data_IF_631749078556
#
_entry.id   IF_631749078556
#
_cell.length_a   1.000
_cell.length_b   1.000
_cell.length_c   1.000
_cell.angle_alpha   90.00
_cell.angle_beta   90.00
_cell.angle_gamma   90.00
#
_symmetry.space_group_name_H-M   'P 1'
#
loop_
_entity.id
_entity.type
_entity.pdbx_description
1 polymer ?
#
# COMPACT_ATOMS: atom_id res chain seq x y z
N UNK A 1 2.46 -21.12 9.50
CA UNK A 1 2.52 -19.55 8.88
C UNK A 1 1.85 -19.82 6.90
N UNK A 2 0.84 -20.53 6.25
CA UNK A 2 0.41 -20.55 5.32
C UNK A 2 0.36 -18.77 4.65
N UNK A 3 1.44 -18.46 3.51
CA UNK A 3 1.46 -17.69 2.29
C UNK A 3 0.05 -18.01 1.55
N UNK A 4 -1.16 -17.82 1.67
CA UNK A 4 -1.88 -17.87 0.61
C UNK A 4 -1.77 -16.97 -0.41
N UNK A 5 -1.07 -17.54 -1.41
CA UNK A 5 -1.11 -16.73 -3.07
C UNK A 5 -2.15 -16.79 -3.36
N UNK A 6 -3.53 -15.91 -3.23
CA UNK A 6 -4.73 -15.98 -4.09
C UNK A 6 -4.37 -15.65 -4.91
N UNK A 7 -4.14 -15.60 -6.12
CA UNK A 7 -4.33 -15.15 -7.49
C UNK A 7 -5.70 -14.96 -7.76
N UNK A 8 -6.71 -14.54 -6.94
CA UNK A 8 -8.02 -13.69 -7.01
C UNK A 8 -7.49 -12.61 -7.67
N UNK A 9 -8.17 -12.52 -8.67
CA UNK A 9 -8.53 -10.91 -9.68
C UNK A 9 -9.78 -10.27 -8.74
N UNK A 10 -9.55 -9.66 -7.83
CA UNK A 10 -10.37 -9.18 -7.17
C UNK A 10 -10.90 -7.94 -8.03
N UNK A 11 -11.61 -8.21 -9.25
CA UNK A 11 -12.77 -7.22 -9.73
C UNK A 11 -13.87 -6.81 -8.10
N UNK A 12 -12.85 -5.44 -7.51
CA UNK A 12 -13.66 -5.03 -6.68
C UNK A 12 -14.81 -4.31 -7.46
N UNK A 13 -15.74 -5.37 -8.02
CA UNK A 13 -17.02 -5.58 -7.87
C UNK A 13 -17.70 -5.35 -6.51
N UNK A 14 -17.76 -3.60 -5.77
CA UNK A 14 -18.67 -3.17 -4.52
C UNK A 14 -19.55 -3.20 -4.96
N UNK A 15 -20.54 -4.43 -5.54
CA UNK A 15 -22.23 -4.88 -5.52
C UNK A 15 -22.27 -5.40 -4.42
N UNK A 16 -23.43 -4.84 -3.65
CA UNK A 16 -24.17 -5.63 -2.27
C UNK A 16 -24.16 -7.14 -2.95
N UNK A 17 -23.47 -8.21 -2.38
CA UNK A 17 -23.85 -9.33 -2.14
C UNK A 17 -22.72 -10.35 -2.48
N UNK A 18 -22.73 -11.10 -1.55
CA UNK A 18 -21.81 -12.69 -1.38
C UNK A 18 -20.26 -12.37 -1.54
N UNK A 19 -19.58 -12.07 -0.25
CA UNK A 19 -18.45 -13.36 0.21
C UNK A 19 -18.88 -14.06 1.36
N UNK A 20 -19.12 -15.38 1.42
CA UNK A 20 -19.57 -16.40 2.72
C UNK A 20 -18.46 -16.13 3.73
N UNK A 21 -18.63 -16.60 4.73
CA UNK A 21 -17.83 -16.40 6.34
C UNK A 21 -16.63 -15.84 6.56
N UNK A 22 -16.83 -14.90 7.32
CA UNK A 22 -15.94 -14.29 8.67
C UNK A 22 -16.98 -13.70 9.09
N UNK A 23 -17.93 -14.42 9.99
CA UNK A 23 -18.93 -13.35 10.80
C UNK A 23 -18.10 -13.37 12.06
N UNK A 24 -18.81 -12.03 12.79
CA UNK A 24 -18.61 -11.04 13.62
C UNK A 24 -17.56 -10.22 13.33
N UNK A 25 -17.54 -9.09 12.78
CA UNK A 25 -16.83 -7.83 12.76
C UNK A 25 -16.79 -6.76 11.75
N UNK A 26 -17.50 -6.82 10.65
CA UNK A 26 -17.58 -6.01 9.52
C UNK A 26 -19.00 -5.06 9.66
N UNK A 27 -18.37 -3.71 10.19
CA UNK A 27 -19.19 -2.85 10.00
C UNK A 27 -20.09 -2.45 8.65
N UNK A 28 -21.30 -2.83 8.39
CA UNK A 28 -22.27 -2.16 7.28
C UNK A 28 -22.63 -0.45 7.54
N UNK A 29 -22.33 -0.35 6.31
CA UNK A 29 -22.69 1.41 5.86
C UNK A 29 -23.97 1.97 6.65
N UNK A 30 -24.19 2.13 8.02
CA UNK A 30 -24.57 3.04 9.09
C UNK A 30 -24.20 3.52 10.14
N UNK A 31 -24.65 5.13 10.23
CA UNK A 31 -24.53 6.22 10.83
C UNK A 31 -22.61 6.60 12.10
N UNK A 32 -22.15 6.96 11.33
CA UNK A 32 -20.91 7.58 11.90
C UNK A 32 -21.65 8.44 12.76
N UNK A 33 -21.68 8.25 14.17
CA UNK A 33 -21.54 8.76 15.20
C UNK A 33 -21.97 8.04 16.32
N UNK A 34 -20.74 7.62 17.57
CA UNK A 34 -21.45 7.46 18.60
C UNK A 34 -20.68 6.72 19.39
N UNK A 35 -19.93 6.48 20.64
CA UNK A 35 -19.27 5.80 21.64
C UNK A 35 -19.72 4.40 22.00
N UNK A 36 -19.16 3.78 22.82
CA UNK A 36 -18.64 2.37 23.00
C UNK A 36 -19.84 1.66 24.07
N UNK A 37 -20.77 0.38 23.17
CA UNK A 37 -21.12 -0.76 24.54
C UNK A 37 -20.04 -1.80 24.43
N UNK A 38 -19.82 -2.20 25.24
CA UNK A 38 -18.97 -3.93 25.69
C UNK A 38 -20.68 -4.41 25.76
N UNK A 39 -19.49 -5.61 25.43
CA UNK A 39 -19.96 -7.21 25.57
C UNK A 39 -18.95 -8.28 25.47
N UNK A 40 -19.73 -9.33 26.69
CA UNK A 40 -18.29 -10.30 26.44
C UNK A 40 -18.50 -11.29 25.82
N UNK A 41 -17.82 -12.70 25.74
CA UNK A 41 -18.86 -14.07 25.41
C UNK A 41 -17.91 -14.56 24.71
N UNK A 42 -17.22 -15.68 25.76
CA UNK A 42 -17.04 -17.26 25.71
C UNK A 42 -16.12 -18.01 24.55
N UNK A 43 -15.20 -18.70 24.79
CA UNK A 43 -14.60 -19.54 23.37
C UNK A 43 -15.29 -20.98 23.58
N UNK A 44 -15.38 -21.54 22.31
CA UNK A 44 -15.43 -22.61 21.77
C UNK A 44 -14.64 -23.32 20.88
N UNK A 45 -14.09 -24.17 21.27
CA UNK A 45 -13.64 -25.19 20.51
C UNK A 45 -13.97 -26.04 19.41
N UNK A 46 -13.62 -26.69 18.71
CA UNK A 46 -13.68 -27.96 18.50
C UNK A 46 -12.48 -28.24 17.74
N UNK A 47 -11.57 -29.51 18.43
CA UNK A 47 -10.67 -30.19 17.75
C UNK A 47 -11.11 -31.24 16.18
N UNK A 48 -10.37 -31.48 15.33
CA UNK A 48 -10.30 -32.34 14.25
C UNK A 48 -9.04 -32.78 13.94
N UNK A 49 -8.70 -33.85 14.59
CA UNK A 49 -7.55 -34.59 14.11
C UNK A 49 -7.20 -35.55 12.37
N UNK A 50 -6.80 -34.63 11.46
CA UNK A 50 -6.26 -36.16 10.76
C UNK A 50 -5.00 -36.51 10.18
N UNK A 51 -3.90 -37.53 9.71
CA UNK A 51 -3.37 -37.41 9.60
C UNK A 51 -2.65 -37.68 8.28
N UNK A 52 -1.35 -38.18 8.12
CA UNK A 52 -0.59 -39.12 6.80
C UNK A 52 -0.06 -38.23 5.54
N UNK A 53 0.58 -38.09 4.68
CA UNK A 53 2.03 -38.17 4.84
C UNK A 53 2.63 -37.72 3.60
N UNK A 54 3.68 -37.23 3.22
CA UNK A 54 4.56 -37.63 1.97
C UNK A 54 5.88 -36.47 2.04
N UNK A 55 7.18 -36.96 2.32
CA UNK A 55 7.81 -36.08 2.14
C UNK A 55 8.44 -36.38 0.73
N UNK A 56 8.68 -35.46 -0.19
CA UNK A 56 9.76 -35.67 -1.10
C UNK A 56 10.97 -34.50 -1.33
N UNK A 57 12.10 -34.59 -0.72
CA UNK A 57 12.94 -34.20 -0.98
C UNK A 57 13.38 -34.54 -2.68
N UNK A 58 13.81 -33.13 -3.07
CA UNK A 58 14.54 -32.67 -4.40
C UNK A 58 16.20 -32.43 -3.82
N UNK A 59 17.08 -33.24 -4.40
CA UNK A 59 18.33 -32.53 -3.94
C UNK A 59 19.00 -31.05 -4.31
N UNK A 60 19.76 -29.89 -3.90
CA UNK A 60 19.80 -29.18 -4.26
C UNK A 60 21.38 -29.60 -4.51
N UNK A 61 22.37 -29.87 -5.46
CA UNK A 61 23.76 -30.15 -6.02
C UNK A 61 24.23 -29.16 -5.16
N UNK A 62 24.91 -29.30 -4.52
CA UNK A 62 26.52 -28.31 -3.96
C UNK A 62 27.54 -28.42 -4.97
N UNK A 63 27.71 -27.15 -5.56
CA UNK A 63 28.91 -26.80 -6.12
C UNK A 63 29.35 -25.72 -5.44
N UNK A 64 30.54 -26.14 -4.53
CA UNK A 64 31.81 -25.63 -4.30
C UNK A 64 32.74 -25.05 -4.84
N UNK A 65 32.67 -23.44 -4.85
CA UNK A 65 33.71 -22.66 -5.17
C UNK A 65 33.90 -21.56 -4.71
N UNK A 66 34.49 -21.59 -3.30
CA UNK A 66 34.50 -20.13 -2.75
C UNK A 66 34.66 -18.79 -3.01
N UNK A 67 34.21 -17.74 -3.50
CA UNK A 67 34.89 -16.51 -3.50
C UNK A 67 34.56 -15.80 -2.24
N UNK A 68 34.75 -15.36 -1.37
CA UNK A 68 34.70 -14.38 -0.10
C UNK A 68 35.12 -12.78 -0.53
N UNK A 69 34.03 -12.32 -1.45
CA UNK A 69 34.75 -11.14 -1.78
C UNK A 69 32.83 -10.42 -1.57
N UNK A 70 32.11 -9.56 -0.59
CA UNK A 70 31.27 -9.48 -0.56
C UNK A 70 30.54 -8.74 -1.92
N UNK A 71 30.11 -9.69 -2.83
CA UNK A 71 29.30 -9.23 -3.89
C UNK A 71 27.69 -8.82 -3.78
N UNK A 72 27.84 -7.59 -3.17
CA UNK A 72 26.63 -6.77 -3.81
C UNK A 72 25.64 -7.55 -5.07
N UNK A 73 25.06 -8.19 -5.47
CA UNK A 73 24.65 -8.59 -6.62
C UNK A 73 24.19 -7.34 -7.39
N UNK A 74 24.90 -7.06 -9.06
CA UNK A 74 25.21 -5.90 -9.42
C UNK A 74 23.21 -6.41 -10.00
N UNK A 75 22.78 -5.51 -10.17
CA UNK A 75 21.36 -5.43 -10.46
C UNK A 75 21.11 -5.21 -11.97
N UNK A 76 20.76 -6.02 -13.24
CA UNK A 76 20.97 -5.97 -14.63
C UNK A 76 19.69 -6.42 -15.06
N UNK A 77 19.54 -6.06 -16.44
CA UNK A 77 18.47 -6.49 -17.05
C UNK A 77 17.57 -5.51 -17.35
N UNK A 78 16.02 -6.12 -17.95
CA UNK A 78 15.20 -5.51 -18.49
C UNK A 78 14.08 -4.66 -17.75
N UNK A 79 14.31 -5.13 -17.01
CA UNK A 79 13.36 -4.83 -15.35
C UNK A 79 13.90 -4.09 -14.18
N UNK A 80 15.16 -4.10 -14.41
CA UNK A 80 15.94 -3.32 -13.50
C UNK A 80 15.71 -1.77 -13.92
N UNK A 81 15.60 -0.64 -12.94
CA UNK A 81 15.65 0.35 -12.62
C UNK A 81 16.70 0.81 -11.11
N UNK A 82 17.69 0.38 -11.73
CA UNK A 82 18.68 1.19 -10.50
C UNK A 82 19.58 2.71 -10.81
N UNK A 83 19.20 3.46 -11.57
CA UNK A 83 19.68 4.47 -12.41
C UNK A 83 18.56 5.19 -12.73
N UNK A 84 18.63 6.81 -11.96
CA UNK A 84 17.47 7.64 -12.58
C UNK A 84 17.62 7.96 -13.81
N UNK A 85 16.58 8.26 -14.27
CA UNK A 85 16.64 8.79 -15.72
C UNK A 85 16.88 10.13 -16.11
N UNK A 86 17.44 10.56 -17.13
CA UNK A 86 17.67 11.73 -17.55
C UNK A 86 16.46 12.71 -17.57
N UNK A 87 17.08 13.36 -16.52
CA UNK A 87 15.62 15.00 -16.10
C UNK A 87 15.21 14.40 -15.10
N UNK A 88 14.98 13.44 -14.48
CA UNK A 88 14.85 13.08 -12.84
C UNK A 88 14.94 13.94 -11.69
N UNK A 89 13.46 14.17 -10.85
CA UNK A 89 14.41 14.73 -9.74
C UNK A 89 14.85 13.19 -8.74
N UNK A 90 15.94 13.29 -7.93
CA UNK A 90 16.37 12.43 -7.25
C UNK A 90 16.47 12.06 -5.92
N UNK A 91 15.90 11.26 -5.11
CA UNK A 91 16.17 11.32 -3.72
C UNK A 91 17.13 10.42 -3.55
N UNK A 92 17.44 10.37 -2.35
CA UNK A 92 18.68 9.33 -1.95
C UNK A 92 19.16 10.21 -0.52
N UNK A 93 18.61 9.20 0.24
CA UNK A 93 18.56 9.85 1.85
C UNK A 93 20.11 9.18 2.30
N UNK A 94 21.09 8.73 1.18
CA UNK A 94 22.55 9.07 1.80
C UNK A 94 23.48 10.06 1.12
N UNK A 95 22.88 11.20 0.93
CA UNK A 95 23.07 12.36 -0.25
C UNK A 95 24.66 11.82 -1.15
N UNK A 96 24.79 10.30 -1.69
CA UNK A 96 25.65 9.73 -2.33
C UNK A 96 25.46 10.46 -3.86
N UNK A 97 24.64 10.53 -4.53
CA UNK A 97 24.06 11.41 -5.75
C UNK A 97 24.27 12.53 -6.04
N UNK A 98 25.23 12.64 -6.46
CA UNK A 98 25.33 14.37 -6.43
C UNK A 98 24.06 15.19 -7.00
N UNK A 99 23.52 15.80 -6.16
CA UNK A 99 22.21 17.10 -6.61
C UNK A 99 20.59 16.71 -6.37
N UNK A 100 21.28 15.52 -5.17
CA UNK A 100 19.87 14.50 -4.97
C UNK A 100 19.41 15.23 -3.62
N UNK A 101 18.21 15.10 -3.69
CA UNK A 101 17.30 16.05 -2.40
C UNK A 101 17.55 14.57 -1.19
N UNK A 102 17.46 14.70 -0.02
CA UNK A 102 17.78 13.55 1.14
C UNK A 102 15.97 12.80 1.62
N UNK A 103 14.89 13.56 1.26
CA UNK A 103 13.68 13.20 1.81
C UNK A 103 12.57 13.12 0.69
N UNK A 104 12.22 12.01 0.24
CA UNK A 104 11.22 12.20 -0.70
C UNK A 104 10.41 13.33 -0.72
N UNK A 105 9.57 13.91 0.54
CA UNK A 105 9.20 15.45 0.85
C UNK A 105 9.85 16.82 0.21
N UNK A 106 10.76 16.93 0.27
CA UNK A 106 11.49 17.94 -0.70
C UNK A 106 12.16 17.42 -2.24
N UNK A 107 12.11 16.11 -2.81
CA UNK A 107 12.30 15.58 -3.88
C UNK A 107 10.76 16.32 -4.56
N UNK A 108 9.72 16.49 -3.85
CA UNK A 108 8.13 16.32 -4.23
C UNK A 108 8.35 17.61 -4.55
N UNK A 109 8.57 18.27 -2.87
CA UNK A 109 8.69 20.04 -3.31
C UNK A 109 9.22 20.65 -4.37
N UNK A 110 10.29 19.87 -4.84
CA UNK A 110 10.96 20.47 -6.13
C UNK A 110 10.57 19.37 -7.55
N UNK A 111 9.53 18.77 -7.50
CA UNK A 111 8.88 18.79 -9.12
C UNK A 111 8.87 20.12 -9.65
N UNK A 112 8.96 20.41 -11.19
CA UNK A 112 8.77 21.37 -11.71
C UNK A 112 7.22 21.44 -11.59
N UNK A 113 6.31 22.52 -11.46
CA UNK A 113 5.16 22.83 -11.68
C UNK A 113 4.54 23.24 -13.25
N UNK A 114 5.37 22.35 -14.09
CA UNK A 114 4.89 21.94 -15.48
C UNK A 114 3.70 21.50 -15.98
N UNK A 115 3.64 21.33 -17.50
CA UNK A 115 2.09 20.45 -17.95
C UNK A 115 3.29 19.06 -18.28
N UNK A 116 4.18 19.42 -18.55
CA UNK A 116 5.20 17.73 -18.92
C UNK A 116 4.96 16.62 -17.57
N UNK A 117 4.97 15.72 -18.12
CA UNK A 117 5.63 14.54 -17.11
C UNK A 117 6.83 15.05 -16.53
N UNK A 118 7.01 14.55 -15.12
CA UNK A 118 8.31 14.56 -14.22
C UNK A 118 8.22 13.63 -13.77
N UNK A 119 9.61 12.75 -13.69
CA UNK A 119 10.05 11.57 -12.70
C UNK A 119 10.91 11.99 -11.33
N UNK A 120 10.14 11.62 -10.18
CA UNK A 120 10.60 11.61 -9.16
C UNK A 120 11.43 10.10 -8.91
N UNK A 121 12.41 10.25 -9.14
CA UNK A 121 13.38 8.82 -8.73
C UNK A 121 14.16 8.74 -7.56
N UNK A 122 13.58 7.33 -6.57
CA UNK A 122 14.44 7.57 -4.96
C UNK A 122 14.85 5.87 -5.03
N UNK A 123 16.46 6.74 -4.60
CA UNK A 123 17.40 5.15 -3.75
C UNK A 123 16.97 4.54 -3.08
N UNK A 124 17.71 3.53 -2.88
CA UNK A 124 17.15 2.52 -1.73
C UNK A 124 17.35 3.12 -0.28
N UNK A 125 16.58 2.94 0.31
CA UNK A 125 16.48 3.53 2.10
C UNK A 125 15.19 3.30 2.54
N UNK A 126 14.76 3.98 3.85
CA UNK A 126 13.58 3.97 4.73
C UNK A 126 13.43 5.36 4.63
N UNK A 127 12.54 5.98 4.63
CA UNK A 127 12.02 7.33 4.41
C UNK A 127 11.41 7.32 5.86
N UNK A 128 11.57 7.87 6.79
CA UNK A 128 10.61 8.17 8.18
C UNK A 128 9.57 9.83 7.68
N UNK A 129 8.93 9.46 6.95
CA UNK A 129 8.35 10.94 6.63
C UNK A 129 6.79 10.85 6.34
N UNK A 130 6.18 12.10 6.59
CA UNK A 130 4.43 11.89 5.61
C UNK A 130 4.91 12.69 4.66
N UNK A 131 4.65 12.42 3.48
CA UNK A 131 4.99 12.67 2.26
C UNK A 131 2.99 13.40 1.45
N UNK A 132 3.05 14.46 1.31
CA UNK A 132 2.07 14.91 0.48
C UNK A 132 2.69 15.58 -0.99
N UNK A 133 2.14 14.14 -2.24
CA UNK A 133 2.57 14.88 -3.69
C UNK A 133 0.97 15.66 -3.69
N UNK A 134 0.96 17.19 -4.40
CA UNK A 134 -0.07 18.23 -4.30
C UNK A 134 -0.57 18.25 -5.89
N UNK A 135 -0.99 19.24 -5.96
CA UNK A 135 -1.64 19.62 -7.07
C UNK A 135 -0.98 19.58 -8.41
N UNK A 136 -0.02 18.75 -9.25
CA UNK A 136 0.85 19.58 -10.38
C UNK A 136 0.11 19.22 -11.53
N UNK A 137 0.61 20.43 -12.30
CA UNK A 137 0.11 20.77 -13.91
C UNK A 137 0.32 19.38 -14.74
N UNK A 138 1.44 18.67 -14.94
CA UNK A 138 1.58 17.39 -15.05
C UNK A 138 1.39 16.18 -14.55
N UNK A 139 1.71 14.82 -15.72
CA UNK A 139 2.02 13.82 -14.76
C UNK A 139 3.09 13.40 -13.87
N UNK A 140 3.06 12.43 -12.73
CA UNK A 140 3.74 12.19 -12.17
C UNK A 140 4.52 10.81 -12.14
N UNK A 141 5.71 10.53 -12.32
CA UNK A 141 6.41 9.13 -12.31
C UNK A 141 6.93 9.04 -11.15
N UNK A 142 6.77 8.11 -9.89
CA UNK A 142 7.63 7.96 -9.00
C UNK A 142 7.55 6.72 -8.40
N UNK A 143 9.15 6.44 -9.03
CA UNK A 143 10.30 5.60 -9.05
C UNK A 143 10.85 5.42 -7.84
N UNK A 144 10.50 3.97 -7.18
CA UNK A 144 11.67 3.61 -6.43
C UNK A 144 12.58 2.53 -6.90
N UNK A 145 13.85 2.75 -6.41
CA UNK A 145 14.72 1.59 -7.24
C UNK A 145 14.96 0.49 -6.95
N UNK A 146 14.79 0.05 -8.05
CA UNK A 146 14.42 -1.77 -7.81
C UNK A 146 15.05 -2.90 -8.97
N UNK A 147 15.53 -4.25 -8.69
CA UNK A 147 16.30 -4.58 -9.46
C UNK A 147 15.27 -5.66 -10.51
N UNK A 148 13.78 -5.66 -10.34
CA UNK A 148 12.75 -6.28 -10.94
C UNK A 148 11.53 -5.22 -10.86
N UNK A 149 11.39 -4.19 -11.78
CA UNK A 149 9.74 -3.68 -11.64
C UNK A 149 8.84 -4.58 -11.56
N UNK A 150 9.06 -5.78 -11.78
CA UNK A 150 7.65 -6.73 -11.62
C UNK A 150 7.65 -7.57 -10.54
N UNK A 151 8.41 -7.56 -9.75
CA UNK A 151 8.04 -7.91 -7.90
C UNK A 151 7.80 -6.92 -7.37
N UNK A 152 6.75 -6.92 -6.36
CA UNK A 152 6.43 -6.00 -5.64
C UNK A 152 7.87 -6.82 -3.76
N UNK A 153 8.24 -7.81 -4.18
CA UNK A 153 9.17 -8.26 -2.52
C UNK A 153 10.68 -8.20 -2.89
N UNK A 154 11.01 -7.72 -3.80
CA UNK A 154 12.66 -6.89 -4.21
C UNK A 154 12.40 -5.88 -3.94
N UNK A 155 11.12 -4.63 -3.68
CA UNK A 155 11.07 -3.61 -3.26
C UNK A 155 12.41 -3.29 -2.30
N UNK A 156 13.46 -1.85 -2.34
CA UNK A 156 14.28 -1.67 -1.05
C UNK A 156 13.93 -0.20 -1.14
N UNK A 157 13.10 0.61 -1.54
CA UNK A 157 12.48 1.99 -1.10
C UNK A 157 11.26 1.55 -0.34
N UNK A 158 11.32 1.97 1.20
CA UNK A 158 10.49 2.11 1.82
C UNK A 158 10.03 4.20 2.45
N UNK A 159 8.81 3.89 2.28
CA UNK A 159 8.25 5.17 3.00
C UNK A 159 7.15 4.97 4.19
N UNK A 160 7.85 5.22 5.28
CA UNK A 160 6.56 4.64 6.67
C UNK A 160 6.64 6.55 7.17
N UNK A 161 5.35 6.55 7.99
CA UNK A 161 5.19 7.21 9.32
C UNK A 161 4.33 6.78 10.19
N UNK A 162 4.30 6.35 11.50
CA UNK A 162 3.16 6.04 12.28
C UNK A 162 2.71 7.25 12.45
N UNK A 163 1.28 7.46 12.58
CA UNK A 163 -0.25 7.78 12.66
C UNK A 163 -1.28 6.98 12.72
N UNK A 164 -2.04 7.54 13.65
CA UNK A 164 -3.49 7.18 14.01
C UNK A 164 -4.91 8.20 13.95
N UNK A 165 -5.93 8.33 14.20
CA UNK A 165 -6.90 8.82 14.25
C UNK A 165 -6.54 9.38 15.87
N UNK A 166 -6.27 8.37 16.85
CA UNK A 166 -6.23 9.01 18.20
C UNK A 166 -5.06 9.99 18.27
N UNK A 167 -4.16 9.89 17.66
CA UNK A 167 -2.95 11.21 17.59
C UNK A 167 -3.41 12.46 17.67
N UNK A 168 -4.64 12.67 16.63
CA UNK A 168 -5.38 13.71 16.43
C UNK A 168 -6.07 14.72 17.16
N UNK A 169 -5.86 15.56 17.47
CA UNK A 169 -6.80 16.61 18.53
C UNK A 169 -7.99 16.61 18.09
N UNK A 170 -8.76 16.47 19.69
CA UNK A 170 -10.61 15.81 19.45
C UNK A 170 -11.00 16.97 18.47
N UNK A 171 -11.18 18.57 18.12
CA UNK A 171 -11.56 18.94 17.76
C UNK A 171 -11.11 19.21 15.96
N UNK A 172 -10.26 17.74 15.80
CA UNK A 172 -10.15 17.50 14.18
C UNK A 172 -11.15 16.77 14.08
N UNK A 173 -12.27 17.10 13.28
CA UNK A 173 -13.57 16.44 12.77
C UNK A 173 -13.34 15.95 11.16
N UNK A 174 -12.57 16.96 10.69
CA UNK A 174 -12.74 16.56 8.85
C UNK A 174 -11.19 16.47 8.46
N UNK A 175 -10.81 15.52 7.13
CA UNK A 175 -9.92 15.23 6.58
C UNK A 175 -9.28 14.39 7.66
N UNK A 176 -9.53 13.44 8.89
CA UNK A 176 -8.83 12.75 9.57
C UNK A 176 -8.09 11.46 8.77
N UNK A 177 -8.42 10.92 7.84
CA UNK A 177 -7.86 9.85 7.73
C UNK A 177 -6.92 10.54 6.47
N UNK A 178 -6.59 11.98 5.74
CA UNK A 178 -5.59 12.66 5.19
C UNK A 178 -4.91 12.99 6.16
N UNK A 179 -4.64 13.21 7.14
CA UNK A 179 -4.26 13.71 8.36
C UNK A 179 -3.15 12.86 8.28
N UNK A 180 -3.36 11.48 8.79
CA UNK A 180 -2.46 10.36 9.65
C UNK A 180 -2.11 9.71 8.75
N UNK A 181 -2.44 9.98 7.35
CA UNK A 181 -1.91 9.30 5.80
C UNK A 181 -0.60 9.41 6.07
N UNK A 182 0.55 8.04 5.76
CA UNK A 182 2.12 8.14 5.41
C UNK A 182 2.32 8.95 4.03
N UNK A 183 1.38 8.60 3.20
CA UNK A 183 1.63 9.25 1.70
C UNK A 183 0.11 10.04 1.14
N UNK A 184 -0.08 11.10 1.18
CA UNK A 184 -1.49 11.64 0.48
C UNK A 184 -1.25 11.66 -1.29
N UNK A 185 -2.21 11.00 -1.85
CA UNK A 185 -2.20 11.58 -3.59
C UNK A 185 -3.03 12.64 -3.63
N UNK A 186 -2.63 14.55 -3.91
CA UNK A 186 -3.84 14.69 -4.66
C UNK A 186 -3.55 15.55 -5.89
N UNK A 187 -2.66 14.91 -6.74
CA UNK A 187 -2.09 15.42 -8.41
C UNK A 187 -3.39 15.19 -9.29
N UNK A 188 -4.05 15.92 -9.83
CA UNK A 188 -5.14 16.02 -11.11
C UNK A 188 -4.95 15.38 -12.17
N UNK A 189 -3.47 15.13 -12.70
CA UNK A 189 -3.27 14.62 -14.00
C UNK A 189 -2.56 13.46 -13.73
N UNK A 190 -3.02 12.74 -12.95
CA UNK A 190 -1.94 11.34 -12.40
C UNK A 190 -1.12 11.20 -12.21
N UNK A 191 -1.14 10.29 -11.84
CA UNK A 191 0.67 9.66 -10.71
C UNK A 191 0.71 8.65 -11.03
N UNK A 192 1.65 7.75 -11.39
CA UNK A 192 2.34 6.21 -11.81
C UNK A 192 3.49 5.89 -10.59
N UNK A 193 3.19 5.25 -9.49
CA UNK A 193 4.48 4.77 -8.67
C UNK A 193 4.26 3.75 -8.69
N UNK A 194 5.33 3.06 -8.38
CA UNK A 194 6.88 1.83 -8.94
C UNK A 194 7.50 1.71 -8.07
N UNK A 195 7.19 0.31 -7.51
CA UNK A 195 8.05 -0.32 -6.42
C UNK A 195 8.77 0.25 -5.33
N UNK A 196 7.63 0.57 -4.69
CA UNK A 196 7.48 1.47 -3.55
C UNK A 196 6.89 0.91 -2.39
N UNK A 197 7.43 0.70 -1.43
CA UNK A 197 6.49 0.08 0.12
C UNK A 197 6.38 1.85 0.90
N UNK A 198 4.86 1.49 0.77
CA UNK A 198 3.98 2.55 1.72
C UNK A 198 3.96 2.12 3.06
N UNK A 199 4.16 2.49 4.34
CA UNK A 199 3.75 1.80 5.28
C UNK A 199 3.26 2.86 7.01
N UNK A 200 2.44 2.23 7.33
CA UNK A 200 1.79 3.20 8.34
C UNK A 200 1.97 1.70 9.48
N UNK A 201 2.57 1.73 10.17
CA UNK A 201 2.93 1.11 11.20
C UNK A 201 2.72 0.59 12.47
N UNK A 202 1.67 1.48 12.15
CA UNK A 202 0.50 1.68 13.67
C UNK A 202 -0.07 0.29 13.83
N UNK A 203 -0.14 -0.47 14.82
CA UNK A 203 -1.00 -2.14 14.95
C UNK A 203 -2.57 -1.62 16.05
N UNK A 204 -2.56 -2.82 15.80
CA UNK A 204 -4.17 -3.41 16.23
C UNK A 204 -4.02 -2.05 17.66
N UNK A 205 -5.20 -0.95 17.33
CA UNK A 205 -5.68 -0.09 17.94
C UNK A 205 -7.28 -0.30 18.42
N UNK A 206 -7.81 -0.28 19.91
CA UNK A 206 -9.12 -0.34 20.61
C UNK A 206 -9.97 0.88 20.22
N UNK A 207 -9.77 2.14 20.32
CA UNK A 207 -10.53 3.16 19.70
C UNK A 207 -9.76 3.98 18.79
N UNK A 208 -10.48 5.03 17.93
CA UNK A 208 -9.70 5.55 16.65
C UNK A 208 -8.49 5.47 16.28
N UNK A 209 -8.39 3.93 16.37
CA UNK A 209 -7.45 2.93 15.18
C UNK A 209 -7.27 2.83 14.24
N UNK A 210 -7.63 4.21 12.91
CA UNK A 210 -7.59 4.34 12.02
C UNK A 210 -6.17 4.25 11.86
N UNK A 211 -5.37 3.94 10.89
CA UNK A 211 -4.08 4.49 10.50
C UNK A 211 -3.43 4.17 9.03
N UNK A 212 -4.08 5.00 8.18
CA UNK A 212 -3.81 5.06 6.65
C UNK A 212 -2.07 4.54 6.10
N UNK A 213 -1.52 3.96 5.30
CA UNK A 213 -0.81 4.13 4.65
C UNK A 213 -0.63 5.12 3.46
N UNK A 214 -1.88 4.43 2.82
CA UNK A 214 -1.96 5.57 1.60
C UNK A 214 -3.24 6.41 0.98
N UNK A 215 -3.53 7.44 0.88
CA UNK A 215 -4.83 8.17 0.61
C UNK A 215 -4.55 8.88 -1.01
N UNK A 216 -5.75 8.38 -1.68
CA UNK A 216 -6.21 8.43 -3.34
C UNK A 216 -6.57 9.77 -3.60
N UNK A 217 -6.50 11.17 -3.80
CA UNK A 217 -8.03 12.02 -4.37
C UNK A 217 -8.08 12.58 -5.66
N UNK A 218 -8.12 11.77 -6.49
CA UNK A 218 -8.11 11.94 -7.50
C UNK A 218 -7.85 10.95 -8.97
N UNK A 219 -8.14 11.64 -10.03
CA UNK A 219 -8.37 10.01 -11.17
C UNK A 219 -6.89 9.89 -11.85
N UNK A 220 -6.42 8.81 -12.32
CA UNK A 220 -5.71 8.52 -13.30
C UNK A 220 -4.25 7.93 -12.55
N UNK A 221 -5.00 6.95 -11.79
CA UNK A 221 -3.61 6.84 -10.72
C UNK A 221 -2.91 5.09 -10.91
N UNK A 222 -1.87 4.90 -11.03
CA UNK A 222 -1.51 3.49 -11.49
C UNK A 222 -0.35 3.15 -10.15
N UNK A 223 -0.56 2.12 -9.41
CA UNK A 223 0.38 1.75 -8.91
C UNK A 223 1.37 -0.27 -9.46
N UNK A 224 1.82 0.06 -9.60
CA UNK A 224 2.84 -1.47 -9.85
C UNK A 224 3.75 -1.82 -9.32
N UNK A 225 3.71 -3.06 -8.87
CA UNK A 225 4.58 -3.72 -7.81
C UNK A 225 4.86 -3.03 -6.61
N UNK A 226 3.83 -2.23 -5.94
CA UNK A 226 4.35 -1.46 -4.63
C UNK A 226 3.66 -2.27 -3.14
N UNK A 227 4.34 -2.29 -2.60
CA UNK A 227 3.36 -2.64 -1.46
C UNK A 227 3.37 -1.27 -0.32
N UNK A 228 1.29 -2.02 0.21
CA UNK A 228 0.98 -1.19 1.22
C UNK A 228 0.43 -1.57 2.51
N UNK A 229 0.84 -1.58 3.32
CA UNK A 229 0.91 -1.93 4.49
C UNK A 229 0.39 -1.31 5.86
N UNK A 230 -0.36 -1.91 6.77
CA UNK A 230 -0.93 -1.44 7.96
C UNK A 230 -1.46 -2.21 8.45
N UNK A 231 -2.22 -1.64 9.70
CA UNK A 231 -3.49 -2.65 10.55
C UNK A 231 -4.84 -2.30 9.96
N UNK A 232 -5.28 -1.16 10.61
CA UNK A 232 -7.21 -0.29 10.58
C UNK A 232 -6.67 0.35 8.89
N UNK A 233 -7.45 0.27 7.95
CA UNK A 233 -7.83 1.45 7.20
C UNK A 233 -6.64 1.67 6.25
N UNK A 234 -5.72 0.61 5.72
CA UNK A 234 -4.32 0.73 5.07
C UNK A 234 -4.01 1.58 3.93
N UNK A 235 -5.28 1.12 2.91
CA UNK A 235 -5.32 1.77 1.44
C UNK A 235 -6.81 2.37 1.51
N UNK A 236 -6.61 3.84 1.34
CA UNK A 236 -7.91 4.51 1.06
C UNK A 236 -7.48 4.98 -0.43
N UNK A 237 -8.44 4.00 -1.14
CA UNK A 237 -8.70 4.31 -2.32
C UNK A 237 -10.18 5.24 -3.05
N UNK A 238 -10.08 6.87 -2.23
CA UNK A 238 -10.85 7.52 -2.04
C UNK A 238 -11.67 7.75 -3.22
N UNK A 239 -11.01 8.49 -4.19
CA UNK A 239 -12.03 9.22 -5.55
C UNK A 239 -10.64 9.26 -6.76
N UNK A 240 -11.50 8.35 -7.61
CA UNK A 240 -11.28 8.52 -9.29
C UNK A 240 -10.85 7.34 -9.66
N UNK A 241 -10.32 7.42 -11.08
CA UNK A 241 -9.69 5.49 -11.92
C UNK A 241 -8.28 5.02 -11.28
N UNK A 242 -8.32 4.16 -10.15
CA UNK A 242 -7.27 3.61 -9.73
C UNK A 242 -7.23 2.44 -10.26
N UNK A 243 -5.41 1.80 -10.76
CA UNK A 243 -4.88 0.71 -11.12
C UNK A 243 -3.77 0.28 -9.90
N UNK A 244 -4.10 -1.04 -9.61
CA UNK A 244 -3.09 -1.35 -8.08
C UNK A 244 -2.96 -2.37 -9.41
N UNK A 245 -1.38 -2.84 -9.44
CA UNK A 245 -1.01 -4.32 -10.57
C UNK A 245 -0.15 -4.74 -9.95
N UNK A 246 -0.18 -6.07 -9.39
CA UNK A 246 1.06 -6.82 -9.18
C UNK A 246 1.73 -6.32 -7.57
N UNK A 247 0.63 -5.68 -6.83
CA UNK A 247 1.05 -5.38 -5.70
C UNK A 247 0.37 -5.91 -4.89
N UNK A 248 1.49 -5.72 -3.39
CA UNK A 248 0.45 -6.61 -2.29
C UNK A 248 0.33 -5.73 -1.16
N UNK A 249 -0.98 -5.49 -1.04
CA UNK A 249 -1.75 -5.11 0.15
C UNK A 249 -1.93 -5.95 1.35
N UNK A 250 -1.91 -5.19 2.63
CA UNK A 250 -2.07 -5.91 3.74
C UNK A 250 -2.52 -5.41 4.84
N UNK A 251 -3.74 -5.29 5.86
CA UNK A 251 -4.04 -5.35 6.82
C UNK A 251 -5.31 -6.03 7.26
N UNK A 252 -6.01 -5.49 8.49
CA UNK A 252 -6.98 -6.69 9.17
C UNK A 252 -8.21 -6.23 9.24
N UNK A 253 -8.42 -4.41 9.08
CA UNK A 253 -9.64 -4.07 9.58
C UNK A 253 -9.69 -2.89 8.36
N UNK A 254 -10.71 -2.77 7.40
CA UNK A 254 -11.26 -2.12 6.60
C UNK A 254 -9.85 -1.85 5.47
N UNK A 255 -8.84 -2.27 5.41
CA UNK A 255 -7.88 -2.30 4.91
C UNK A 255 -7.77 -1.72 3.34
N UNK A 256 -8.79 -1.90 3.20
CA UNK A 256 -8.83 -1.24 1.28
C UNK A 256 -10.28 -0.82 2.07
N UNK A 257 -10.46 0.75 1.65
CA UNK A 257 -11.51 1.57 1.48
C UNK A 257 -11.54 2.86 1.11
N UNK A 258 -12.63 3.30 0.72
CA UNK A 258 -13.16 4.14 -0.24
C UNK A 258 -14.10 4.76 -0.26
N UNK A 259 -14.60 6.22 -0.80
CA UNK A 259 -16.30 6.45 -1.27
C UNK A 259 -16.52 6.47 -2.68
N UNK A 260 -15.40 6.91 -3.79
CA UNK A 260 -15.82 7.19 -4.76
C UNK A 260 -15.08 7.25 -5.87
N UNK A 261 -13.97 6.21 -5.81
CA UNK A 261 -12.85 5.39 -6.66
C UNK A 261 -13.44 4.34 -6.95
N UNK A 262 -13.25 4.10 -8.66
CA UNK A 262 -13.09 2.94 -9.57
C UNK A 262 -12.21 1.99 -9.74
N UNK A 263 -11.46 1.55 -8.55
CA UNK A 263 -10.37 0.98 -8.40
C UNK A 263 -10.29 -0.12 -8.77
N UNK A 264 -9.59 -0.70 -9.57
CA UNK A 264 -9.62 -2.17 -10.05
C UNK A 264 -7.74 -2.81 -9.94
N UNK A 265 -7.61 -4.05 -8.89
CA UNK A 265 -6.79 -5.00 -8.58
C UNK A 265 -6.19 -5.74 -9.38
N UNK A 266 -5.48 -5.70 -10.04
CA UNK A 266 -4.96 -6.53 -10.97
C UNK A 266 -3.35 -7.77 -10.63
N UNK A 267 -3.69 -9.01 -10.36
CA UNK A 267 -2.36 -9.53 -9.80
C UNK A 267 -2.02 -9.39 -8.75
N UNK A 268 -2.97 -8.76 -7.58
CA UNK A 268 -2.42 -7.94 -6.16
C UNK A 268 -1.90 -9.14 -5.51
N UNK A 269 -1.66 -9.60 -4.39
CA UNK A 269 -1.86 -10.51 -3.13
C UNK A 269 -2.16 -9.10 -2.41
N UNK A 270 -3.28 -9.91 -1.58
CA UNK A 270 -4.12 -9.56 -0.24
C UNK A 270 -4.40 -10.12 0.88
N UNK A 271 -3.20 -9.59 2.33
CA UNK A 271 -3.13 -10.10 2.96
C UNK A 271 -3.63 -9.52 4.20
N UNK A 272 -4.53 -10.68 4.76
CA UNK A 272 -5.48 -10.65 6.31
C UNK A 272 -4.28 -10.42 6.89
N UNK A 273 -3.52 -9.51 8.34
CA UNK A 273 -2.49 -10.01 9.11
C UNK A 273 -3.24 -10.07 10.48
N UNK A 274 -4.52 -9.72 10.77
CA UNK A 274 -5.57 -10.22 11.54
C UNK A 274 -6.68 -10.47 11.36
N UNK A 275 -7.74 -10.68 12.38
CA UNK A 275 -9.48 -10.30 12.48
C UNK A 275 -9.66 -8.89 12.13
N UNK A 276 -10.65 -9.19 11.09
CA UNK A 276 -11.05 -7.98 9.94
C UNK A 276 -12.12 -8.41 8.99
N UNK A 277 -12.24 -7.20 7.85
CA UNK A 277 -12.78 -6.89 6.63
C UNK A 277 -11.56 -6.61 5.71
N UNK A 278 -11.31 -7.00 4.21
CA UNK A 278 -10.59 -6.78 3.33
C UNK A 278 -11.10 -5.29 2.95
N UNK A 279 -12.37 -5.06 2.89
CA UNK A 279 -13.15 -4.20 1.72
C UNK A 279 -14.16 -3.69 2.77
N UNK A 280 -14.03 -1.74 2.49
CA UNK A 280 -15.14 -1.04 3.10
C UNK A 280 -15.89 -0.22 2.17
N UNK A 281 -16.10 -0.36 1.59
CA UNK A 281 -17.04 0.65 0.72
C UNK A 281 -17.69 1.52 1.04
N UNK A 282 -18.10 2.52 1.40
CA UNK A 282 -18.90 4.19 1.80
C UNK A 282 -19.35 4.75 0.44
N UNK A 283 -19.39 3.87 -0.85
CA UNK A 283 -20.16 4.66 -1.61
C UNK A 283 -21.93 4.50 -1.50
N UNK A 284 -22.43 5.73 -1.52
CA UNK A 284 -23.76 5.88 -0.85
C UNK A 284 -24.58 6.23 -2.16
N UNK A 285 -23.91 6.12 -3.28
CA UNK A 285 -24.64 6.00 -4.79
C UNK A 285 -24.61 4.90 -5.31
N UNK A 286 -26.31 3.95 -5.16
CA UNK A 286 -26.32 2.91 -5.80
C UNK A 286 -26.16 2.45 -7.34
N UNK A 287 -26.26 4.12 -8.12
CA UNK A 287 -26.21 4.34 -9.82
C UNK A 287 -25.16 4.18 -10.21
N UNK A 288 -23.79 4.27 -9.18
CA UNK A 288 -22.66 4.35 -9.46
C UNK A 288 -22.21 2.79 -9.87
N UNK A 289 -22.13 2.15 -10.84
CA UNK A 289 -21.92 1.14 -10.79
C UNK A 289 -20.86 0.70 -10.93
N UNK A 290 -20.27 -0.19 -10.14
CA UNK A 290 -19.06 -0.98 -10.53
C UNK A 290 -18.56 -1.86 -11.61
N UNK A 291 -18.17 -0.68 -12.65
CA UNK A 291 -17.86 -1.71 -13.69
C UNK A 291 -16.56 -2.58 -13.95
#
# INVERSE_FOLDING_TARGET
MHSFSLRLAILACLAAGAVTSAEEGCAGPSSWTGTPSSADGSAGSPSVSTSVSGSTSSSIGVDSSGDDSGYKKSCSGPNARTEPPSGAIVVDATGAYNGSYLTVSEGVANIPNTTDEHTLFVFPGVYEEQVTVPKFNGPLVLQGYTCNTMVYAENQVTITHKMAQKDLPANVTNARNQLVSTVVFKSKNGVKAYNLNIANPEGKIKELGQAVAVYVDNTNYGFYACNFTGYQDTLCANKGKELYARSYISGAVDFIFGLQSKAWFESCDLESVGYGCVTANGNSNSSSLSQ
#
